data_IF_141199557980
#
_entry.id   IF_141199557980
#
_cell.length_a   1.000
_cell.length_b   1.000
_cell.length_c   1.000
_cell.angle_alpha   90.00
_cell.angle_beta   90.00
_cell.angle_gamma   90.00
#
_symmetry.space_group_name_H-M   'P 1'
#
loop_
_entity.id
_entity.type
_entity.pdbx_description
1 polymer ?
#
# COMPACT_ATOMS: atom_id res chain seq x y z
N UNK A 1 60.29 -27.20 -3.27
CA UNK A 1 59.14 -27.30 -3.28
C UNK A 1 58.39 -25.91 -3.44
N UNK A 2 57.56 -25.45 -4.24
CA UNK A 2 56.73 -24.16 -4.28
C UNK A 2 55.97 -24.38 -3.84
N UNK A 3 55.66 -22.93 -2.79
CA UNK A 3 54.33 -22.89 -1.75
C UNK A 3 53.49 -21.91 -3.11
N UNK A 4 52.35 -22.69 -3.06
CA UNK A 4 50.93 -22.03 -3.37
C UNK A 4 49.80 -21.73 -2.85
N UNK A 5 50.11 -20.12 -2.38
CA UNK A 5 48.89 -19.21 -1.51
C UNK A 5 48.08 -19.00 -2.79
N UNK A 6 46.86 -19.46 -2.34
CA UNK A 6 45.81 -19.12 -3.29
C UNK A 6 44.84 -17.83 -2.36
N UNK A 7 45.07 -17.25 -2.96
CA UNK A 7 44.09 -16.02 -2.31
C UNK A 7 42.82 -15.93 -2.52
N UNK A 8 41.98 -16.26 -2.28
CA UNK A 8 40.50 -15.81 -2.44
C UNK A 8 40.14 -13.98 -2.53
N UNK A 9 39.60 -13.43 -3.53
CA UNK A 9 39.46 -11.97 -3.68
C UNK A 9 37.67 -12.31 -3.17
N UNK A 10 37.16 -12.11 -1.90
CA UNK A 10 35.70 -11.32 -2.28
C UNK A 10 35.44 -10.02 -2.24
N UNK A 11 34.45 -10.32 -3.90
CA UNK A 11 34.07 -9.52 -3.99
C UNK A 11 33.04 -8.97 -3.28
N UNK A 12 33.06 -7.60 -2.39
CA UNK A 12 31.90 -7.08 -2.01
C UNK A 12 31.15 -6.64 -2.20
N UNK A 13 29.97 -7.31 -3.28
CA UNK A 13 28.77 -6.29 -4.14
C UNK A 13 28.14 -5.87 -2.59
N UNK A 14 27.77 -4.40 -2.51
CA UNK A 14 26.88 -4.05 -1.63
C UNK A 14 25.33 -4.21 -1.92
N UNK A 15 25.01 -5.26 -1.64
CA UNK A 15 23.51 -5.79 -1.45
C UNK A 15 22.85 -4.26 -0.97
N UNK A 16 22.28 -3.35 -2.02
CA UNK A 16 21.27 -2.64 -1.22
C UNK A 16 20.17 -3.32 -1.00
N UNK A 17 19.79 -2.79 0.79
CA UNK A 17 19.25 -3.79 1.51
C UNK A 17 18.00 -3.24 0.52
N UNK A 18 16.93 -4.72 -0.16
CA UNK A 18 15.80 -5.05 -0.43
C UNK A 18 14.73 -4.60 0.65
N UNK A 19 14.11 -3.17 0.81
CA UNK A 19 12.88 -2.34 1.71
C UNK A 19 12.07 -3.95 2.25
N UNK A 20 11.52 -3.38 3.22
CA UNK A 20 10.61 -4.24 3.95
C UNK A 20 9.17 -4.41 3.16
N UNK A 21 8.90 -5.54 3.20
CA UNK A 21 7.25 -4.67 2.93
C UNK A 21 6.56 -4.96 4.49
N UNK A 22 5.91 -4.07 4.53
CA UNK A 22 5.29 -3.91 5.57
C UNK A 22 3.92 -4.57 4.88
N UNK A 23 3.36 -5.81 5.87
CA UNK A 23 2.26 -6.07 5.17
C UNK A 23 1.27 -6.16 6.37
N UNK A 24 -0.15 -5.87 6.41
CA UNK A 24 -1.05 -5.59 6.97
C UNK A 24 -2.55 -6.50 6.59
N UNK A 25 -2.55 -7.98 7.00
CA UNK A 25 -3.46 -8.80 6.60
C UNK A 25 -4.39 -8.86 7.64
N UNK A 26 -5.46 -9.06 6.59
CA UNK A 26 -6.91 -9.55 7.33
C UNK A 26 -7.39 -7.99 8.42
N UNK A 27 -7.52 -7.05 8.09
CA UNK A 27 -7.51 -5.68 8.86
C UNK A 27 -9.37 -5.86 9.06
N UNK A 28 -10.41 -6.83 7.67
CA UNK A 28 -11.44 -6.07 7.73
C UNK A 28 -12.33 -5.23 8.31
N UNK A 29 -11.59 -3.97 8.17
CA UNK A 29 -12.20 -2.74 8.28
C UNK A 29 -13.81 -2.13 8.16
N UNK A 30 -14.49 -2.70 8.61
CA UNK A 30 -15.62 -2.07 7.83
C UNK A 30 -15.83 -0.47 7.22
N UNK A 31 -16.14 -0.18 6.44
CA UNK A 31 -16.93 1.24 6.09
C UNK A 31 -18.09 1.77 6.34
N UNK A 32 -17.96 2.66 7.27
CA UNK A 32 -19.65 3.30 7.91
C UNK A 32 -20.39 3.69 6.44
N UNK A 33 -21.23 3.83 6.04
CA UNK A 33 -21.97 4.60 5.80
C UNK A 33 -22.52 5.82 6.21
N UNK A 34 -21.80 6.45 6.54
CA UNK A 34 -21.81 8.29 7.59
C UNK A 34 -21.01 8.77 6.67
N UNK A 35 -21.24 10.19 7.03
CA UNK A 35 -20.33 11.28 6.33
C UNK A 35 -19.26 11.48 6.53
N UNK A 36 -18.81 10.93 8.24
CA UNK A 36 -17.40 10.68 8.85
C UNK A 36 -17.07 10.03 7.94
N UNK A 37 -17.12 8.71 7.76
CA UNK A 37 -16.31 7.65 7.25
C UNK A 37 -15.53 6.82 8.36
N UNK A 38 -14.47 6.26 7.96
CA UNK A 38 -13.38 5.56 8.82
C UNK A 38 -12.31 6.11 8.00
N UNK A 39 -11.20 7.28 8.54
CA UNK A 39 -9.98 7.02 8.75
C UNK A 39 -9.06 5.73 8.98
N UNK A 40 -7.88 5.76 8.36
CA UNK A 40 -7.12 4.76 8.59
C UNK A 40 -5.71 5.41 8.57
N UNK A 41 -5.20 4.59 9.35
CA UNK A 41 -3.31 5.18 9.70
C UNK A 41 -2.72 3.66 9.15
N UNK A 42 -2.10 4.00 8.00
CA UNK A 42 -1.98 2.82 6.93
C UNK A 42 -0.51 2.35 7.75
N UNK A 43 0.17 2.66 8.46
CA UNK A 43 2.18 2.42 9.19
C UNK A 43 1.17 1.60 10.36
N UNK A 44 0.10 2.09 10.99
CA UNK A 44 -0.37 1.28 12.66
C UNK A 44 -1.47 0.66 12.57
N UNK A 45 -2.15 0.60 11.03
CA UNK A 45 -3.78 0.00 11.16
C UNK A 45 -4.39 0.48 12.10
N UNK A 46 -4.40 1.53 13.17
CA UNK A 46 -5.37 2.32 13.84
C UNK A 46 -6.47 3.37 12.60
N UNK A 47 -7.77 3.10 13.54
CA UNK A 47 -8.96 3.54 13.01
C UNK A 47 -9.53 4.55 13.41
N UNK A 48 -10.37 5.79 13.23
CA UNK A 48 -11.11 6.32 14.11
C UNK A 48 -12.21 7.01 12.68
N UNK A 49 -13.40 6.78 13.82
CA UNK A 49 -15.18 7.17 13.29
C UNK A 49 -15.26 8.38 13.62
N UNK A 50 -14.96 9.21 14.03
CA UNK A 50 -14.62 10.58 14.54
C UNK A 50 -14.92 11.52 13.59
N UNK A 51 -15.93 12.68 13.42
CA UNK A 51 -15.44 13.49 12.21
C UNK A 51 -14.48 14.43 11.80
N UNK A 52 -13.17 14.36 12.92
CA UNK A 52 -12.53 14.66 13.20
C UNK A 52 -11.35 14.09 12.43
N UNK A 53 -11.48 12.88 12.03
CA UNK A 53 -10.52 11.71 11.27
C UNK A 53 -9.88 11.06 12.17
N UNK A 54 -8.10 10.80 12.19
CA UNK A 54 -7.27 10.04 12.79
C UNK A 54 -5.77 11.61 12.68
N UNK A 55 -5.83 12.33 14.13
CA UNK A 55 -4.05 12.41 13.87
C UNK A 55 -3.52 11.49 13.36
N UNK A 56 -2.73 11.99 12.25
CA UNK A 56 -2.20 11.39 11.55
C UNK A 56 -2.12 10.11 10.57
N UNK A 57 -3.55 10.22 10.65
CA UNK A 57 -4.46 9.17 9.29
C UNK A 57 -4.25 9.79 7.83
N UNK A 58 -3.82 8.58 7.27
CA UNK A 58 -3.71 8.79 6.05
C UNK A 58 -4.71 8.86 4.60
N UNK A 59 -5.95 7.87 5.18
CA UNK A 59 -6.71 8.11 4.00
C UNK A 59 -8.09 7.28 5.06
N UNK A 60 -9.36 8.49 4.73
CA UNK A 60 -11.01 8.30 4.46
C UNK A 60 -11.69 7.36 4.09
N UNK A 61 -12.18 6.68 3.98
CA UNK A 61 -13.52 6.09 3.76
C UNK A 61 -14.96 6.07 3.95
N UNK A 62 -15.44 6.97 3.27
CA UNK A 62 -17.40 7.59 3.71
C UNK A 62 -17.85 6.70 2.93
N UNK A 63 -19.31 7.06 3.21
CA UNK A 63 -20.42 6.55 2.87
C UNK A 63 -21.12 5.09 2.05
N UNK A 64 -20.08 3.99 2.70
CA UNK A 64 -19.70 2.82 2.51
C UNK A 64 -18.84 2.64 1.52
N UNK A 65 -17.98 3.41 1.20
CA UNK A 65 -16.46 3.25 -0.01
C UNK A 65 -17.04 4.44 -1.16
N UNK A 66 -18.39 4.90 -1.30
CA UNK A 66 -18.39 5.62 -2.28
C UNK A 66 -17.75 7.15 -2.52
N UNK A 67 -16.97 7.18 -1.40
CA UNK A 67 -16.04 8.48 -1.75
C UNK A 67 -14.64 7.72 -0.86
N UNK A 68 -13.54 7.79 -1.02
CA UNK A 68 -12.34 8.11 -0.93
C UNK A 68 -11.22 9.18 -0.81
N UNK A 69 -11.38 9.34 0.50
CA UNK A 69 -10.35 10.90 0.52
C UNK A 69 -8.57 10.59 1.30
N UNK A 70 -7.80 11.27 0.83
CA UNK A 70 -7.11 11.53 1.55
C UNK A 70 -6.52 12.55 2.74
N UNK A 71 -7.57 13.20 2.42
CA UNK A 71 -7.73 14.32 3.97
C UNK A 71 -8.30 13.42 5.10
N UNK A 72 -7.38 12.53 6.16
CA UNK A 72 -8.21 11.94 7.06
C UNK A 72 -7.83 12.59 8.67
N UNK A 73 -7.09 13.37 8.51
CA UNK A 73 -6.87 14.34 9.92
C UNK A 73 -7.38 15.89 9.52
N UNK A 74 -8.47 16.47 10.03
CA UNK A 74 -8.98 17.68 10.30
C UNK A 74 -7.12 18.76 10.29
N UNK A 75 -6.72 18.15 11.45
CA UNK A 75 -5.43 18.88 11.62
C UNK A 75 -4.30 19.07 10.99
N UNK A 76 -4.62 18.42 9.65
CA UNK A 76 -3.32 18.17 8.56
C UNK A 76 -2.81 19.15 7.81
N UNK A 77 -1.75 19.50 7.49
CA UNK A 77 -2.11 20.87 6.69
C UNK A 77 -1.47 20.44 5.20
N UNK A 78 -1.12 19.27 4.90
CA UNK A 78 -0.78 18.62 3.77
C UNK A 78 -1.02 16.82 3.95
N UNK A 79 -1.53 16.36 3.25
CA UNK A 79 -1.85 14.96 2.93
C UNK A 79 -0.50 13.76 2.67
N UNK A 80 -0.29 12.93 3.76
CA UNK A 80 0.47 12.11 3.79
C UNK A 80 0.97 10.97 2.56
N UNK A 81 -0.83 10.84 2.11
CA UNK A 81 -1.20 9.71 1.08
C UNK A 81 -1.59 10.52 -0.27
N UNK A 82 -0.69 9.74 -1.43
CA UNK A 82 -1.90 9.95 -3.02
C UNK A 82 -2.45 8.87 -3.06
N UNK A 83 -3.67 8.31 -3.77
CA UNK A 83 -4.04 7.37 -4.37
C UNK A 83 -3.81 7.61 -5.68
N UNK A 84 -3.54 6.02 -6.29
CA UNK A 84 -3.37 5.80 -8.10
C UNK A 84 -4.48 6.22 -8.63
N UNK A 85 -4.47 7.12 -9.64
CA UNK A 85 -5.59 7.59 -10.12
C UNK A 85 -5.62 7.28 -12.03
N UNK A 86 -6.86 7.66 -12.48
CA UNK A 86 -6.99 7.47 -13.82
C UNK A 86 -6.63 9.12 -14.84
N UNK A 87 -6.13 9.78 -14.10
CA UNK A 87 -5.17 11.25 -14.61
C UNK A 87 -4.90 11.94 -13.39
N UNK A 88 -4.05 13.05 -13.41
CA UNK A 88 -3.71 13.93 -12.38
C UNK A 88 -4.48 14.66 -11.77
N UNK A 89 -5.89 14.54 -11.67
CA UNK A 89 -6.28 15.62 -10.84
C UNK A 89 -6.64 15.21 -9.73
N UNK A 90 -6.68 16.15 -8.86
CA UNK A 90 -7.00 15.80 -7.23
C UNK A 90 -8.90 15.21 -6.98
N UNK A 91 -9.44 15.26 -8.04
CA UNK A 91 -10.85 14.96 -7.78
C UNK A 91 -10.66 13.83 -9.01
N UNK A 92 -9.84 12.93 -9.61
CA UNK A 92 -9.43 12.07 -10.67
C UNK A 92 -10.34 10.63 -10.03
N UNK A 93 -11.29 10.08 -10.68
CA UNK A 93 -11.49 8.65 -10.55
C UNK A 93 -9.91 7.60 -10.07
N UNK A 94 -10.32 7.03 -8.56
CA UNK A 94 -9.02 5.61 -8.40
C UNK A 94 -8.89 4.87 -9.86
N UNK A 95 -7.99 5.02 -9.91
CA UNK A 95 -7.91 3.46 -10.64
C UNK A 95 -8.09 2.08 -10.26
N UNK A 96 -8.92 1.03 -10.84
CA UNK A 96 -8.82 -0.80 -10.10
C UNK A 96 -7.53 -0.75 -10.69
N UNK A 97 -6.56 -1.46 -9.95
CA UNK A 97 -5.40 -2.64 -10.25
C UNK A 97 -5.64 -3.82 -10.60
N UNK A 98 -4.69 -4.88 -11.15
CA UNK A 98 -5.27 -6.18 -11.20
C UNK A 98 -3.87 -6.58 -10.45
N UNK A 99 -4.40 -7.80 -10.07
CA UNK A 99 -3.05 -8.65 -9.30
C UNK A 99 -1.89 -8.90 -10.45
N UNK A 100 -0.60 -8.65 -9.95
CA UNK A 100 0.84 -8.10 -10.99
C UNK A 100 0.56 -6.85 -11.34
N UNK A 101 -0.16 -5.85 -11.26
CA UNK A 101 0.13 -4.51 -11.13
C UNK A 101 1.39 -4.04 -10.69
N UNK A 102 2.03 -3.27 -10.99
CA UNK A 102 2.80 -2.97 -9.88
C UNK A 102 3.10 -1.15 -9.86
N UNK A 103 2.78 -0.72 -8.65
CA UNK A 103 3.00 1.01 -7.83
C UNK A 103 4.33 1.31 -7.39
N UNK A 104 4.80 2.52 -8.11
CA UNK A 104 5.97 2.94 -8.28
C UNK A 104 5.67 4.76 -8.47
N UNK A 105 6.88 5.18 -8.72
CA UNK A 105 7.01 5.95 -8.92
C UNK A 105 6.61 6.63 -10.14
N UNK A 106 6.54 6.40 -11.10
CA UNK A 106 5.79 6.13 -12.58
C UNK A 106 3.96 6.34 -12.66
N UNK A 107 3.57 5.87 -11.21
CA UNK A 107 2.29 5.11 -11.05
C UNK A 107 1.61 7.06 -11.28
N UNK A 108 -0.03 7.21 -11.81
CA UNK A 108 -0.35 8.30 -12.18
C UNK A 108 -1.24 8.77 -10.68
N UNK A 109 -0.63 9.92 -9.98
CA UNK A 109 -1.05 10.27 -8.99
C UNK A 109 -1.02 11.73 -8.81
N UNK A 110 -1.83 12.49 -8.05
CA UNK A 110 -2.72 14.12 -8.16
C UNK A 110 -1.61 14.55 -6.89
N UNK A 111 -1.70 15.59 -6.72
CA UNK A 111 -1.05 16.58 -5.98
C UNK A 111 -1.97 17.55 -4.69
N UNK A 112 -1.61 17.65 -3.45
CA UNK A 112 -2.37 18.31 -2.48
C UNK A 112 -3.65 16.84 -1.58
N UNK A 113 -4.51 17.63 -1.46
CA UNK A 113 -5.45 17.26 -0.73
C UNK A 113 -6.73 16.79 -2.39
N UNK A 114 -7.32 15.48 -1.91
CA UNK A 114 -7.71 15.13 -3.19
C UNK A 114 -9.40 14.00 -2.63
N UNK A 115 -9.91 13.88 -3.15
CA UNK A 115 -11.04 12.57 -2.88
C UNK A 115 -11.22 12.07 -4.53
N UNK A 116 -11.77 10.64 -4.34
CA UNK A 116 -12.72 10.20 -5.36
C UNK A 116 -13.97 10.35 -4.98
N UNK A 117 -15.04 9.53 -6.03
CA UNK A 117 -16.61 9.35 -5.97
C UNK A 117 -17.63 10.28 -6.14
N UNK A 118 -17.10 11.60 -6.02
CA UNK A 118 -18.01 12.96 -6.02
C UNK A 118 -17.05 14.26 -5.86
N UNK A 119 -17.25 14.91 -7.19
CA UNK A 119 -18.00 14.67 -7.95
C UNK A 119 -17.82 13.33 -9.36
N UNK A 120 -16.69 12.71 -9.10
CA UNK A 120 -16.38 12.09 -10.09
C UNK A 120 -16.17 10.63 -9.57
N UNK A 121 -16.64 9.65 -10.37
CA UNK A 121 -17.08 8.59 -9.65
C UNK A 121 -16.31 7.47 -9.83
N UNK A 122 -15.43 6.73 -8.76
CA UNK A 122 -14.67 5.68 -9.14
C UNK A 122 -14.94 4.47 -9.56
N UNK A 123 -16.78 4.75 -10.31
CA UNK A 123 -17.03 3.54 -10.64
C UNK A 123 -17.71 4.05 -12.57
N UNK A 124 -17.13 3.48 -13.17
CA UNK A 124 -16.64 2.23 -13.38
C UNK A 124 -16.11 1.49 -13.10
N UNK A 125 -14.63 2.07 -13.22
CA UNK A 125 -12.95 1.57 -12.61
C UNK A 125 -13.34 0.47 -11.51
N UNK A 126 -14.24 0.77 -10.51
CA UNK A 126 -13.99 -0.26 -9.43
C UNK A 126 -15.96 -0.84 -9.85
N UNK A 127 -16.15 -2.23 -9.41
CA UNK A 127 -17.34 -3.00 -9.41
C UNK A 127 -17.83 -2.81 -8.04
N UNK A 128 -18.94 -2.16 -7.80
CA UNK A 128 -19.86 -2.19 -6.32
C UNK A 128 -19.82 -3.89 -5.82
N UNK A 129 -19.55 -3.60 -4.70
CA UNK A 129 -19.94 -4.86 -3.47
C UNK A 129 -18.29 -5.62 -4.52
N UNK A 130 -17.62 -5.69 -4.76
CA UNK A 130 -16.97 -6.71 -5.29
C UNK A 130 -15.16 -6.05 -5.07
N UNK A 131 -14.33 -7.24 -4.60
CA UNK A 131 -12.99 -7.07 -3.89
C UNK A 131 -12.20 -6.42 -5.48
N UNK A 132 -11.25 -5.15 -5.10
CA UNK A 132 -10.52 -4.60 -6.11
C UNK A 132 -9.38 -4.16 -5.26
N UNK A 133 -8.05 -3.88 -6.16
CA UNK A 133 -7.52 -3.31 -5.60
C UNK A 133 -6.66 -1.90 -5.82
N UNK A 134 -6.45 -1.26 -5.20
CA UNK A 134 -6.37 0.65 -5.28
C UNK A 134 -4.56 0.87 -4.91
N UNK A 135 -3.92 1.53 -5.58
CA UNK A 135 -2.47 1.95 -5.58
C UNK A 135 -2.58 3.14 -4.46
N UNK A 136 -1.24 3.21 -4.26
CA UNK A 136 -0.70 4.82 -3.46
C UNK A 136 0.72 4.84 -3.55
N UNK A 137 0.82 5.90 -3.28
CA UNK A 137 2.47 6.58 -2.60
C UNK A 137 1.97 7.17 -1.09
N UNK A 138 3.00 7.06 -0.36
CA UNK A 138 2.31 7.77 0.88
C UNK A 138 4.13 8.12 1.19
N UNK A 139 4.00 8.76 2.41
CA UNK A 139 5.42 9.80 2.88
C UNK A 139 5.38 9.26 4.60
N UNK A 140 6.19 8.12 4.50
CA UNK A 140 6.80 7.58 5.93
C UNK A 140 6.58 8.79 7.24
N UNK A 141 6.71 8.64 8.18
CA UNK A 141 7.58 9.27 9.26
C UNK A 141 8.62 9.57 9.18
N UNK A 142 9.76 8.90 8.39
CA UNK A 142 11.38 8.91 7.88
C UNK A 142 11.14 9.68 6.54
N UNK A 143 10.53 10.21 5.97
CA UNK A 143 10.35 11.48 5.32
C UNK A 143 10.38 10.13 3.45
N UNK A 144 10.33 8.78 3.79
CA UNK A 144 10.64 8.44 2.81
C UNK A 144 8.77 8.01 1.76
N UNK A 145 9.47 8.53 0.51
CA UNK A 145 7.85 8.08 0.04
C UNK A 145 8.04 6.60 -0.48
N UNK A 146 7.42 5.86 0.10
CA UNK A 146 6.94 4.40 0.16
C UNK A 146 5.61 4.59 -1.27
N UNK A 147 5.86 3.25 -1.85
CA UNK A 147 4.28 2.40 -2.67
C UNK A 147 3.79 1.61 -2.16
N UNK A 148 2.47 1.63 -2.04
CA UNK A 148 1.79 0.65 -1.33
C UNK A 148 0.49 -0.07 -2.37
N UNK A 149 -0.17 -1.24 -1.94
CA UNK A 149 -1.61 -1.06 -2.60
C UNK A 149 -2.20 -1.76 -1.50
N UNK A 150 -3.53 -1.81 -1.41
CA UNK A 150 -5.06 -1.96 -0.52
C UNK A 150 -6.11 -3.10 -1.71
N UNK A 151 -6.29 -3.51 -0.71
CA UNK A 151 -8.23 -4.33 -1.21
C UNK A 151 -8.80 -4.00 -0.66
N UNK A 152 -9.86 -3.39 -1.27
CA UNK A 152 -10.78 -3.06 -0.62
C UNK A 152 -12.32 -3.70 -1.22
N UNK A 153 -13.07 -3.41 -0.77
CA UNK A 153 -14.90 -3.81 -1.44
C UNK A 153 -15.08 -2.14 -0.73
N UNK A 154 -15.55 -1.88 -2.29
CA UNK A 154 -16.18 -0.67 -2.38
C UNK A 154 -17.88 -0.45 -2.93
N UNK A 155 -18.52 0.55 -2.17
CA UNK A 155 -19.79 0.18 -2.09
C UNK A 155 -20.71 1.83 -3.13
N UNK A 156 -21.56 1.56 -4.00
CA UNK A 156 -22.43 2.88 -4.03
C UNK A 156 -22.47 4.03 -2.88
N UNK A 157 -22.55 5.27 -3.03
CA UNK A 157 -22.86 6.06 -2.39
C UNK A 157 -24.12 5.77 -1.46
N UNK A 158 -23.94 5.63 0.35
CA UNK A 158 -24.75 5.40 0.86
C UNK A 158 -25.43 3.75 1.11
N UNK A 159 -24.46 2.48 0.53
CA UNK A 159 -24.49 1.42 0.67
C UNK A 159 -24.12 0.79 1.34
N UNK A 160 -24.19 -0.39 2.21
CA UNK A 160 -23.52 -1.11 3.47
C UNK A 160 -22.29 -1.97 2.48
N UNK A 161 -21.66 -2.94 3.15
CA UNK A 161 -21.04 -3.68 2.99
C UNK A 161 -19.95 -3.66 2.25
N UNK A 162 -19.62 -1.51 2.43
CA UNK A 162 -17.86 -1.45 2.59
C UNK A 162 -17.16 -1.85 2.84
N UNK A 163 -15.87 -2.76 2.80
CA UNK A 163 -15.07 -3.30 3.70
C UNK A 163 -13.15 -2.88 3.31
N UNK A 164 -12.56 -2.72 4.03
CA UNK A 164 -11.09 -2.51 3.78
C UNK A 164 -9.91 -4.12 4.23
N UNK A 165 -9.51 -4.56 3.72
CA UNK A 165 -9.36 -5.76 3.99
C UNK A 165 -8.03 -6.58 4.04
N UNK A 166 -7.18 -5.75 3.65
CA UNK A 166 -5.68 -5.59 3.08
C UNK A 166 -5.36 -4.40 2.63
N UNK A 167 -3.75 -4.44 3.21
CA UNK A 167 -2.80 -3.78 2.07
C UNK A 167 -1.27 -3.69 2.51
N UNK A 168 -0.31 -3.45 1.78
CA UNK A 168 1.14 -3.73 1.87
C UNK A 168 1.65 -2.47 1.31
N UNK A 169 2.98 -2.16 1.94
CA UNK A 169 3.61 -0.82 1.32
C UNK A 169 5.06 -1.84 1.59
N UNK A 170 6.05 -1.05 0.62
CA UNK A 170 7.46 -1.46 0.14
C UNK A 170 7.92 -0.13 1.00
N UNK A 171 8.72 -0.33 2.24
CA UNK A 171 9.11 0.99 3.02
C UNK A 171 10.44 1.52 2.43
N UNK A 172 11.44 1.13 1.51
CA UNK A 172 12.25 1.78 0.85
C UNK A 172 12.34 3.10 -0.28
N UNK A 173 10.95 2.89 -0.78
CA UNK A 173 10.75 3.57 -1.60
C UNK A 173 10.87 2.44 -3.22
N UNK A 174 11.08 1.55 -3.40
CA UNK A 174 11.30 1.02 -4.54
C UNK A 174 9.51 0.31 -4.80
N UNK A 175 9.63 -0.23 -5.68
CA UNK A 175 8.48 -0.74 -6.64
C UNK A 175 7.68 -1.68 -5.49
N UNK A 176 6.26 -1.57 -5.66
CA UNK A 176 5.66 -2.97 -5.57
C UNK A 176 4.52 -3.55 -6.05
N UNK A 177 4.49 -4.61 -6.23
CA UNK A 177 3.53 -5.71 -7.08
C UNK A 177 2.84 -6.23 -6.13
N UNK A 178 1.24 -5.57 -6.89
CA UNK A 178 0.09 -5.81 -6.47
C UNK A 178 -0.32 -7.23 -6.36
N UNK A 179 -0.61 -7.49 -5.52
CA UNK A 179 -1.17 -9.07 -4.10
C UNK A 179 -0.07 -9.86 -3.74
N UNK A 180 1.10 -9.86 -4.09
CA UNK A 180 2.06 -10.28 -3.64
C UNK A 180 2.71 -10.08 -2.41
N UNK A 181 2.45 -9.82 -0.75
CA UNK A 181 3.56 -9.71 -0.01
C UNK A 181 4.35 -10.49 -0.50
N UNK A 182 5.83 -10.25 -0.74
CA UNK A 182 6.95 -10.53 -1.14
C UNK A 182 7.23 -11.29 -0.07
N UNK A 183 7.85 -12.69 0.52
CA UNK A 183 8.40 -13.31 1.27
C UNK A 183 9.42 -12.45 1.19
N UNK A 184 10.29 -11.93 2.32
CA UNK A 184 11.39 -11.37 2.74
C UNK A 184 12.57 -12.17 1.80
N UNK A 185 13.74 -11.87 1.15
CA UNK A 185 14.58 -12.48 0.10
C UNK A 185 15.19 -13.64 1.42
N UNK A 186 15.91 -12.64 2.62
CA UNK A 186 16.73 -13.74 3.69
C UNK A 186 15.94 -14.69 4.25
N UNK A 187 13.96 -14.80 4.03
CA UNK A 187 13.72 -16.42 4.38
C UNK A 187 13.77 -17.58 3.45
N UNK A 188 14.13 -16.64 1.89
CA UNK A 188 14.70 -17.60 0.99
C UNK A 188 16.00 -17.74 0.49
N UNK A 189 16.80 -16.87 1.28
CA UNK A 189 17.91 -17.63 1.63
C UNK A 189 18.68 -18.30 2.09
N UNK A 190 18.22 -18.08 3.15
CA UNK A 190 17.52 -19.18 4.44
C UNK A 190 17.74 -20.39 4.12
N UNK A 191 16.50 -20.65 3.65
CA UNK A 191 15.55 -21.62 3.13
C UNK A 191 16.83 -22.54 1.79
N UNK A 192 17.20 -21.78 0.81
CA UNK A 192 18.66 -21.95 -0.30
C UNK A 192 19.36 -22.23 0.65
N UNK A 193 20.21 -21.96 1.66
CA UNK A 193 20.99 -22.15 2.75
C UNK A 193 20.71 -23.56 3.20
N UNK A 194 20.10 -23.61 3.79
CA UNK A 194 19.16 -25.04 4.54
C UNK A 194 19.37 -25.66 3.75
N UNK A 195 19.08 -25.95 2.56
CA UNK A 195 18.86 -26.70 1.33
C UNK A 195 20.26 -27.06 1.18
N UNK A 196 21.15 -26.50 1.28
CA UNK A 196 22.43 -26.63 0.67
C UNK A 196 23.40 -27.60 1.94
N UNK A 197 22.88 -27.43 3.05
CA UNK A 197 23.48 -28.05 4.49
C UNK A 197 22.71 -29.57 4.03
N UNK A 198 21.54 -29.73 4.18
CA UNK A 198 20.94 -30.64 4.03
C UNK A 198 21.36 -31.46 2.91
N UNK A 199 21.76 -30.69 1.53
CA UNK A 199 22.24 -31.87 0.42
C UNK A 199 23.92 -32.29 1.18
N UNK A 200 24.49 -31.56 1.57
CA UNK A 200 25.76 -32.46 2.17
C UNK A 200 25.80 -33.68 2.68
N UNK A 201 24.85 -33.62 3.70
CA UNK A 201 24.63 -34.75 4.56
C UNK A 201 23.93 -36.15 4.57
N UNK A 202 23.66 -36.40 2.90
CA UNK A 202 23.02 -37.20 2.20
C UNK A 202 24.12 -37.60 1.38
#
# INVERSE_FOLDING_TARGET
MRHALTSFLILGLAAMAQGAILWFPRQDIPIPTTFEGVSVDLETGTTSVLAAGLPGGDINFLRGGGAVTNDADQTAAAPSLQLVRTGTSNVDPLRQLGIGDTVDSTSTVATGFGASGDPNSHFPEFTPGTPGYAGFSIVLDNNTTAYGWMRVTLQDTNQTGGLIHEWAIEDSGGLITVGVPEPSTSLLAILALGGIFLRRRR
#
